data_IF_756336858421
#
_entry.id   IF_756336858421
#
_cell.length_a   1.000
_cell.length_b   1.000
_cell.length_c   1.000
_cell.angle_alpha   90.00
_cell.angle_beta   90.00
_cell.angle_gamma   90.00
#
_symmetry.space_group_name_H-M   'P 1'
#
loop_
_entity.id
_entity.type
_entity.pdbx_description
1 polymer ?
#
# COMPACT_ATOMS: atom_id res chain seq x y z
N UNK A 1 5.55 -32.24 -4.39
CA UNK A 1 4.83 -32.26 -5.94
C UNK A 1 6.90 -31.99 -6.17
N UNK A 2 7.06 -33.27 -7.17
CA UNK A 2 8.94 -33.65 -7.27
C UNK A 2 9.18 -32.48 -8.27
N UNK A 3 10.69 -32.11 -7.90
CA UNK A 3 10.99 -31.06 -8.34
C UNK A 3 11.67 -31.45 -9.92
N UNK A 4 11.29 -31.38 -10.84
CA UNK A 4 11.60 -31.46 -12.16
C UNK A 4 12.48 -30.61 -13.18
N UNK A 5 13.22 -29.73 -12.28
CA UNK A 5 14.23 -29.17 -12.37
C UNK A 5 15.54 -30.04 -13.04
N UNK A 6 16.09 -30.77 -12.58
CA UNK A 6 16.95 -31.51 -13.11
C UNK A 6 16.61 -32.46 -14.53
N UNK A 7 15.63 -32.59 -14.94
CA UNK A 7 15.17 -33.32 -16.01
C UNK A 7 14.48 -32.25 -16.85
N UNK A 8 14.62 -31.45 -16.27
CA UNK A 8 14.45 -29.69 -17.62
C UNK A 8 16.07 -29.37 -17.82
N UNK A 9 16.59 -29.50 -17.05
CA UNK A 9 18.31 -28.93 -17.95
C UNK A 9 18.93 -29.80 -18.40
N UNK A 10 18.67 -31.34 -17.96
CA UNK A 10 18.82 -32.53 -19.25
C UNK A 10 18.68 -32.26 -20.80
N UNK A 11 17.12 -31.75 -21.00
CA UNK A 11 16.62 -31.81 -21.90
C UNK A 11 17.35 -30.18 -22.50
N UNK A 12 17.59 -28.96 -21.96
CA UNK A 12 18.01 -28.15 -22.35
C UNK A 12 19.52 -28.40 -22.78
N UNK A 13 20.48 -29.30 -22.09
CA UNK A 13 21.49 -29.87 -22.20
C UNK A 13 21.68 -30.61 -24.16
N UNK A 14 20.61 -31.23 -23.84
CA UNK A 14 20.59 -31.99 -25.41
C UNK A 14 19.85 -30.80 -26.45
N UNK A 15 19.41 -29.98 -26.34
CA UNK A 15 18.98 -28.89 -27.83
C UNK A 15 20.07 -28.26 -27.33
N UNK A 16 21.36 -27.82 -26.88
CA UNK A 16 22.56 -27.10 -27.22
C UNK A 16 21.89 -25.73 -26.74
N UNK A 17 20.79 -25.60 -26.14
CA UNK A 17 20.21 -24.62 -25.67
C UNK A 17 20.62 -23.93 -24.09
N UNK A 18 21.24 -22.35 -23.95
CA UNK A 18 21.54 -21.97 -22.76
C UNK A 18 20.71 -22.48 -21.69
N UNK A 19 21.34 -22.88 -20.40
CA UNK A 19 20.41 -22.53 -19.19
C UNK A 19 20.20 -21.44 -18.20
N UNK A 20 19.66 -20.72 -18.71
CA UNK A 20 19.73 -19.34 -17.73
C UNK A 20 20.00 -20.09 -16.48
N UNK A 21 21.00 -19.41 -15.82
CA UNK A 21 21.21 -19.85 -14.48
C UNK A 21 20.42 -18.72 -13.76
N UNK A 22 19.87 -18.93 -12.74
CA UNK A 22 19.04 -18.51 -11.69
C UNK A 22 19.10 -17.00 -11.64
N UNK A 23 18.69 -15.93 -12.10
CA UNK A 23 18.57 -14.81 -11.68
C UNK A 23 19.02 -13.84 -10.16
N UNK A 24 20.60 -14.16 -10.09
CA UNK A 24 20.85 -13.65 -8.63
C UNK A 24 20.58 -12.46 -8.96
N UNK A 25 20.00 -12.05 -7.61
CA UNK A 25 18.99 -10.49 -6.70
C UNK A 25 20.43 -9.47 -7.01
N UNK A 26 21.57 -10.04 -7.03
CA UNK A 26 22.48 -9.46 -7.47
C UNK A 26 22.68 -8.79 -8.64
N UNK A 27 22.36 -9.41 -9.60
CA UNK A 27 22.54 -9.05 -10.60
C UNK A 27 21.23 -8.44 -11.25
N UNK A 28 20.27 -8.81 -10.44
CA UNK A 28 18.80 -7.78 -10.27
C UNK A 28 19.28 -6.12 -10.30
N UNK A 29 18.94 -5.38 -11.25
CA UNK A 29 18.44 -3.86 -11.49
C UNK A 29 17.92 -3.31 -10.35
N UNK A 30 18.42 -1.98 -10.21
CA UNK A 30 18.42 -1.25 -8.37
C UNK A 30 16.89 -1.30 -8.39
N UNK A 31 16.21 -1.05 -9.16
CA UNK A 31 15.02 -0.47 -9.06
C UNK A 31 14.27 -1.67 -8.33
N UNK A 32 14.35 -3.03 -8.40
CA UNK A 32 13.94 -4.33 -7.78
C UNK A 32 14.67 -4.52 -6.56
N UNK A 33 15.70 -4.07 -6.07
CA UNK A 33 16.29 -4.16 -5.11
C UNK A 33 15.71 -3.40 -3.43
N UNK A 34 15.31 -2.18 -4.67
CA UNK A 34 14.98 -0.94 -3.60
C UNK A 34 13.11 -1.37 -3.17
N UNK A 35 12.72 -1.77 -4.17
CA UNK A 35 11.44 -2.35 -4.22
C UNK A 35 11.39 -3.35 -3.13
N UNK A 36 11.77 -4.59 -3.43
CA UNK A 36 12.18 -5.66 -2.73
C UNK A 36 12.09 -5.22 -0.74
N UNK A 37 13.43 -4.61 -1.01
CA UNK A 37 13.64 -4.05 0.20
C UNK A 37 12.40 -3.02 1.11
N UNK A 38 11.75 -2.08 0.46
CA UNK A 38 10.51 -1.22 1.15
C UNK A 38 9.39 -2.63 0.95
N UNK A 39 9.04 -3.42 0.01
CA UNK A 39 8.41 -4.36 0.79
C UNK A 39 8.42 -4.97 2.08
N UNK A 40 9.83 -5.18 2.27
CA UNK A 40 10.25 -6.14 3.48
C UNK A 40 10.28 -4.98 4.88
N UNK A 41 9.99 -4.09 4.84
CA UNK A 41 10.09 -3.17 5.64
C UNK A 41 7.98 -2.85 5.98
N UNK A 42 7.67 -2.89 5.00
CA UNK A 42 6.03 -2.69 4.94
C UNK A 42 5.68 -4.23 5.65
N UNK A 43 5.89 -5.17 5.15
CA UNK A 43 5.47 -6.48 5.88
C UNK A 43 6.12 -6.37 7.33
N UNK A 44 7.38 -5.66 7.63
CA UNK A 44 7.97 -5.97 8.94
C UNK A 44 6.85 -5.12 9.71
N UNK A 45 6.41 -3.75 9.05
CA UNK A 45 5.17 -2.99 9.85
C UNK A 45 4.37 -3.77 10.11
N UNK A 46 3.50 -4.39 9.21
CA UNK A 46 1.99 -4.82 9.10
C UNK A 46 2.27 -5.90 10.50
N UNK A 47 3.55 -7.11 10.05
CA UNK A 47 3.45 -7.96 11.09
C UNK A 47 3.30 -7.28 12.78
N UNK A 48 4.16 -6.46 12.67
CA UNK A 48 4.78 -5.57 14.20
C UNK A 48 3.22 -5.16 14.54
N UNK A 49 2.56 -4.24 13.95
CA UNK A 49 1.25 -3.50 14.10
C UNK A 49 0.41 -4.73 14.61
N UNK A 50 0.38 -6.02 13.99
CA UNK A 50 -0.48 -7.13 14.06
C UNK A 50 -0.78 -7.65 15.52
N UNK A 51 1.20 -7.64 15.77
CA UNK A 51 0.88 -8.15 16.73
C UNK A 51 1.01 -6.94 18.01
N UNK A 52 0.78 -6.28 17.99
CA UNK A 52 0.90 -5.08 19.03
C UNK A 52 -0.47 -4.25 19.22
N UNK A 53 -1.56 -5.07 18.29
CA UNK A 53 -3.03 -4.67 18.38
C UNK A 53 -3.76 -5.05 19.04
N UNK A 54 -3.48 -6.38 19.91
CA UNK A 54 -4.26 -6.77 21.17
C UNK A 54 -3.65 -6.39 22.52
N UNK A 55 -2.29 -5.80 22.63
CA UNK A 55 -1.83 -4.78 23.36
C UNK A 55 -1.88 -3.58 23.65
N UNK A 56 -2.31 -3.40 22.84
CA UNK A 56 -2.39 -1.34 22.55
C UNK A 56 -4.06 -1.50 23.08
N UNK A 57 -4.85 -2.36 22.22
CA UNK A 57 -6.57 -2.28 22.39
C UNK A 57 -6.61 -2.55 23.97
N UNK A 58 -5.94 -3.48 24.91
CA UNK A 58 -6.52 -3.84 25.77
C UNK A 58 -6.09 -3.01 26.79
N UNK A 59 -6.68 -2.62 27.58
CA UNK A 59 -7.55 -1.74 29.15
C UNK A 59 -7.40 -2.61 30.21
N UNK A 60 -6.99 -4.22 30.21
CA UNK A 60 -7.70 -4.68 31.45
C UNK A 60 -6.52 -3.69 32.47
N UNK A 61 -6.59 -2.65 32.95
CA UNK A 61 -6.90 -2.46 34.60
C UNK A 61 -7.72 -2.57 35.35
N UNK A 62 -7.97 -3.63 35.48
CA UNK A 62 -8.90 -4.46 36.19
C UNK A 62 -7.59 -5.38 37.18
N UNK A 63 -6.90 -5.02 38.46
CA UNK A 63 -6.21 -5.80 39.20
C UNK A 63 -7.62 -7.02 39.91
N UNK A 64 -7.51 -7.61 38.54
CA UNK A 64 -8.32 -9.47 39.24
C UNK A 64 -7.28 -9.86 40.20
N UNK A 65 -7.49 -9.62 41.47
CA UNK A 65 -7.14 -10.41 42.91
C UNK A 65 -6.74 -11.46 42.49
N UNK A 66 -5.44 -11.93 42.23
CA UNK A 66 -4.91 -13.07 42.18
C UNK A 66 -4.92 -14.01 41.07
N UNK A 67 -4.17 -14.20 40.12
CA UNK A 67 -4.10 -15.52 39.28
C UNK A 67 -2.80 -15.17 38.75
N UNK A 68 -2.14 -16.43 38.49
CA UNK A 68 -0.35 -16.02 38.34
C UNK A 68 -0.45 -16.43 36.88
N UNK A 69 -0.44 -15.96 36.01
CA UNK A 69 -0.39 -15.71 34.70
C UNK A 69 0.38 -14.72 33.72
N UNK A 70 1.64 -14.84 33.98
CA UNK A 70 2.79 -13.46 33.79
C UNK A 70 3.27 -13.13 32.41
N UNK A 71 2.06 -13.09 31.19
CA UNK A 71 2.53 -12.50 29.75
C UNK A 71 2.41 -11.86 29.13
N UNK A 72 1.17 -11.44 29.66
CA UNK A 72 0.30 -9.83 28.94
C UNK A 72 0.98 -8.23 29.30
N UNK A 73 2.11 -8.26 28.83
CA UNK A 73 2.61 -7.07 28.83
C UNK A 73 1.65 -5.82 28.74
N UNK A 74 0.92 -5.69 29.58
CA UNK A 74 0.19 -4.12 29.38
C UNK A 74 1.02 -2.77 29.25
N UNK A 75 0.45 -2.49 28.12
CA UNK A 75 1.29 -1.17 27.21
C UNK A 75 0.84 0.34 28.49
N UNK A 76 1.87 1.01 29.06
CA UNK A 76 1.33 2.42 29.08
C UNK A 76 0.64 3.05 28.05
N UNK A 77 -0.33 4.30 28.67
CA UNK A 77 -0.74 5.39 28.10
C UNK A 77 0.42 6.23 26.92
N UNK A 78 2.00 6.34 27.48
CA UNK A 78 3.13 6.64 27.17
C UNK A 78 3.58 5.90 25.98
N UNK A 79 3.37 4.61 26.51
CA UNK A 79 4.13 3.55 25.31
C UNK A 79 3.39 3.71 24.24
N UNK A 80 1.64 3.54 24.17
CA UNK A 80 0.89 3.44 23.14
C UNK A 80 0.78 4.60 22.33
N UNK A 81 1.53 6.39 22.87
CA UNK A 81 1.96 7.18 21.84
C UNK A 81 3.21 7.26 21.25
N UNK A 82 3.96 6.02 22.09
CA UNK A 82 5.43 6.14 21.60
C UNK A 82 5.10 4.97 20.34
N UNK A 83 4.24 4.30 20.15
CA UNK A 83 3.76 3.42 19.26
C UNK A 83 3.46 3.91 18.02
N UNK A 84 2.72 4.76 18.40
CA UNK A 84 1.61 5.77 17.42
C UNK A 84 2.62 6.94 16.01
N UNK A 85 3.53 7.38 17.25
CA UNK A 85 4.72 8.43 16.52
C UNK A 85 5.88 7.36 15.85
N UNK A 86 6.32 6.44 16.30
CA UNK A 86 6.87 5.49 15.29
C UNK A 86 6.37 4.97 14.52
N UNK A 87 5.15 4.40 14.51
CA UNK A 87 4.72 3.76 13.54
C UNK A 87 4.28 4.43 12.33
N UNK A 88 3.94 6.34 12.53
CA UNK A 88 3.54 7.12 12.15
C UNK A 88 5.17 7.60 11.55
N UNK A 89 6.06 7.81 11.77
CA UNK A 89 7.23 7.73 11.23
C UNK A 89 7.54 6.96 10.13
N UNK A 90 7.76 5.59 10.42
CA UNK A 90 7.77 4.20 9.40
C UNK A 90 6.88 4.43 8.20
N UNK A 91 5.53 4.95 8.43
CA UNK A 91 4.81 5.17 7.47
C UNK A 91 4.95 6.17 6.13
N UNK A 92 5.63 7.16 7.45
CA UNK A 92 5.90 8.42 6.33
C UNK A 92 7.47 8.14 5.03
N UNK A 93 8.63 7.59 6.07
CA UNK A 93 9.57 6.87 5.57
C UNK A 93 9.26 6.22 4.20
N UNK A 94 8.71 5.20 4.71
CA UNK A 94 8.27 4.29 3.48
C UNK A 94 6.95 4.79 2.81
N UNK A 95 6.60 6.38 2.77
CA UNK A 95 5.91 6.62 1.53
C UNK A 95 6.55 7.61 1.36
N UNK A 96 7.39 8.35 1.38
CA UNK A 96 8.85 8.93 0.73
C UNK A 96 9.80 7.82 -0.16
N UNK A 97 9.74 6.56 0.55
CA UNK A 97 10.80 5.59 -0.50
C UNK A 97 9.80 5.32 -1.59
N UNK A 98 8.65 5.11 -1.74
CA UNK A 98 7.54 4.62 -2.71
C UNK A 98 7.53 5.61 -3.74
N UNK A 99 7.27 6.99 -3.24
CA UNK A 99 7.53 8.25 -4.01
C UNK A 99 8.89 8.40 -5.14
N UNK A 100 9.98 7.98 -3.92
CA UNK A 100 11.06 8.44 -4.78
C UNK A 100 12.04 7.35 -5.92
N UNK A 101 11.00 5.76 -5.54
CA UNK A 101 10.95 4.91 -6.74
C UNK A 101 9.93 5.17 -7.76
N UNK A 102 8.79 5.62 -7.71
CA UNK A 102 8.36 6.38 -8.40
C UNK A 102 8.62 7.09 -9.44
N UNK A 103 9.20 8.26 -8.86
CA UNK A 103 9.97 9.54 -9.07
C UNK A 103 10.85 8.96 -10.42
N UNK A 104 11.81 8.11 -10.13
CA UNK A 104 12.71 7.65 -10.34
C UNK A 104 12.91 6.73 -11.69
N UNK A 105 11.58 5.92 -11.98
CA UNK A 105 11.03 5.35 -12.50
C UNK A 105 10.39 6.65 -13.81
N UNK A 106 9.76 7.18 -13.49
CA UNK A 106 8.99 8.15 -14.53
C UNK A 106 10.52 8.77 -14.78
N UNK A 107 11.56 8.99 -14.44
CA UNK A 107 12.85 10.25 -14.80
C UNK A 107 13.32 9.07 -15.80
N UNK A 108 13.28 7.52 -15.45
CA UNK A 108 14.03 6.58 -16.26
C UNK A 108 13.02 6.78 -17.57
N UNK A 109 11.93 6.43 -17.42
CA UNK A 109 11.39 6.47 -18.85
C UNK A 109 11.47 7.22 -19.82
N UNK A 110 10.90 8.58 -19.34
CA UNK A 110 11.34 9.90 -20.05
C UNK A 110 12.67 9.95 -20.76
N UNK A 111 13.78 9.75 -19.77
CA UNK A 111 15.15 9.72 -20.59
C UNK A 111 14.95 8.47 -21.58
N UNK A 112 14.70 6.98 -21.35
CA UNK A 112 14.71 6.07 -22.33
C UNK A 112 14.07 6.80 -23.71
N UNK A 113 12.95 7.00 -23.09
CA UNK A 113 12.13 7.92 -24.48
C UNK A 113 12.45 8.82 -25.34
N UNK A 114 13.33 9.75 -24.50
CA UNK A 114 14.18 10.53 -25.09
C UNK A 114 15.43 10.23 -26.15
N UNK A 115 16.22 9.45 -25.86
CA UNK A 115 17.23 8.51 -26.09
C UNK A 115 16.24 7.58 -27.63
N UNK A 116 15.35 6.95 -27.48
CA UNK A 116 14.84 6.30 -28.48
C UNK A 116 14.51 7.23 -29.72
N UNK A 117 13.97 8.35 -29.35
CA UNK A 117 13.21 9.37 -30.11
C UNK A 117 14.57 9.98 -31.08
N UNK A 118 15.94 10.34 -29.88
CA UNK A 118 17.09 10.80 -30.94
C UNK A 118 17.67 9.54 -31.60
N UNK A 119 17.78 8.27 -31.22
CA UNK A 119 18.30 7.39 -31.97
C UNK A 119 17.64 6.76 -33.43
N UNK A 120 16.43 6.69 -33.25
CA UNK A 120 15.05 6.60 -34.61
C UNK A 120 15.23 8.12 -35.25
N UNK A 121 15.26 9.11 -34.72
CA UNK A 121 15.14 10.53 -35.26
C UNK A 121 16.60 10.48 -36.58
N UNK A 122 17.22 10.12 -36.28
CA UNK A 122 18.56 10.13 -37.05
C UNK A 122 18.23 9.57 -38.23
N UNK A 123 18.12 8.14 -37.85
CA UNK A 123 17.37 6.53 -39.34
C UNK A 123 16.70 7.60 -39.52
N UNK A 124 15.22 8.25 -39.52
CA UNK A 124 14.27 8.69 -40.42
C UNK A 124 15.07 9.51 -41.23
N UNK A 125 16.03 10.84 -40.93
CA UNK A 125 16.60 11.54 -42.19
C UNK A 125 17.17 11.29 -43.10
N UNK A 126 17.82 10.06 -42.68
CA UNK A 126 18.49 9.09 -43.94
C UNK A 126 17.67 8.22 -44.89
N UNK A 127 16.38 7.50 -44.27
CA UNK A 127 15.89 7.14 -44.92
C UNK A 127 14.25 7.63 -45.49
N UNK A 128 14.17 8.67 -45.39
CA UNK A 128 12.87 9.40 -46.08
C UNK A 128 12.94 9.54 -47.34
N UNK A 129 14.12 9.43 -48.06
CA UNK A 129 14.23 9.71 -49.29
C UNK A 129 13.49 8.92 -50.20
N UNK A 130 13.75 7.17 -49.60
CA UNK A 130 13.12 6.23 -50.62
C UNK A 130 12.12 5.87 -50.52
N UNK A 131 10.78 6.30 -49.48
CA UNK A 131 9.66 5.52 -49.17
C UNK A 131 8.86 6.11 -49.40
N UNK A 132 8.84 7.99 -49.94
CA UNK A 132 7.81 8.61 -49.89
C UNK A 132 7.35 8.21 -51.43
N UNK A 133 8.04 7.60 -52.11
CA UNK A 133 7.94 6.99 -53.65
C UNK A 133 7.11 6.01 -53.72
N UNK A 134 6.64 5.40 -53.09
CA UNK A 134 6.13 3.84 -52.62
C UNK A 134 4.34 3.65 -52.45
N UNK A 135 4.10 5.25 -52.34
CA UNK A 135 3.00 5.47 -52.26
C UNK A 135 2.20 4.15 -51.05
N UNK A 136 2.89 3.74 -50.01
CA UNK A 136 2.40 3.10 -48.65
C UNK A 136 2.13 4.09 -47.45
N UNK A 137 0.71 4.14 -47.09
CA UNK A 137 0.54 4.95 -46.24
C UNK A 137 0.90 4.57 -44.54
N UNK A 138 1.85 3.75 -44.66
CA UNK A 138 2.50 3.99 -42.92
C UNK A 138 3.81 3.76 -42.67
N UNK A 139 4.29 4.74 -41.72
CA UNK A 139 5.40 4.65 -40.90
C UNK A 139 5.99 3.10 -40.60
N UNK A 140 6.68 2.66 -41.64
CA UNK A 140 7.48 1.70 -41.12
C UNK A 140 8.51 1.72 -40.09
N UNK A 141 7.92 1.61 -38.63
CA UNK A 141 9.00 1.83 -37.63
C UNK A 141 10.18 0.75 -37.87
N UNK A 142 11.10 0.65 -37.59
CA UNK A 142 12.24 -0.65 -38.03
C UNK A 142 11.95 -1.62 -37.33
N UNK A 143 12.46 -2.59 -37.33
CA UNK A 143 12.13 -3.90 -36.42
C UNK A 143 12.43 -3.63 -35.48
N UNK A 144 14.17 -3.13 -35.22
CA UNK A 144 14.41 -3.09 -34.05
C UNK A 144 14.28 -1.99 -33.28
N UNK A 145 13.34 -0.91 -33.93
CA UNK A 145 13.17 -0.35 -33.06
C UNK A 145 11.69 -0.69 -32.28
N UNK A 146 10.56 -1.10 -32.82
CA UNK A 146 9.31 -2.09 -32.26
C UNK A 146 9.72 -3.06 -31.58
N UNK A 147 10.87 -4.03 -31.26
CA UNK A 147 11.62 -4.33 -30.36
C UNK A 147 11.67 -4.23 -29.01
N UNK A 148 12.56 -2.73 -29.23
CA UNK A 148 13.08 -2.46 -28.56
C UNK A 148 12.12 -1.75 -27.62
N UNK A 149 11.28 -1.45 -27.90
CA UNK A 149 9.94 -0.19 -27.52
C UNK A 149 8.79 -1.14 -26.85
N UNK A 150 8.73 -2.58 -27.17
CA UNK A 150 8.47 -3.96 -26.48
C UNK A 150 9.18 -4.01 -25.36
N UNK A 151 10.58 -4.33 -25.34
CA UNK A 151 11.13 -4.62 -24.01
C UNK A 151 10.67 -3.13 -23.04
N UNK A 152 11.11 -2.06 -23.71
CA UNK A 152 10.81 -1.23 -22.44
C UNK A 152 8.97 -0.91 -22.19
N UNK A 153 8.50 -1.16 -22.74
CA UNK A 153 6.92 -1.26 -22.21
C UNK A 153 6.72 -2.05 -21.66
N UNK A 154 7.03 -3.25 -22.13
CA UNK A 154 6.68 -4.31 -21.19
C UNK A 154 7.43 -4.78 -19.59
N UNK A 155 8.77 -3.87 -19.59
CA UNK A 155 9.57 -3.62 -18.46
C UNK A 155 8.55 -2.10 -17.89
N UNK A 156 8.10 -1.47 -18.14
CA UNK A 156 7.72 -0.12 -18.02
C UNK A 156 6.36 -0.41 -17.33
N UNK A 157 5.84 -1.52 -17.95
CA UNK A 157 4.27 -2.14 -17.14
C UNK A 157 4.32 -2.54 -16.02
N UNK A 158 5.59 -3.59 -15.67
CA UNK A 158 5.95 -4.36 -14.98
C UNK A 158 6.21 -3.69 -13.65
N UNK A 159 7.12 -2.57 -14.02
CA UNK A 159 7.52 -1.42 -12.59
C UNK A 159 6.31 -0.93 -12.42
N UNK A 160 5.46 0.00 -13.50
CA UNK A 160 4.17 0.77 -12.95
C UNK A 160 2.91 -0.47 -11.82
N UNK A 161 3.49 -2.09 -12.01
CA UNK A 161 2.41 -2.45 -11.18
C UNK A 161 2.94 -2.99 -9.93
N UNK A 162 4.27 -2.88 -10.34
CA UNK A 162 4.98 -3.09 -8.66
C UNK A 162 4.87 -2.12 -7.52
N UNK A 163 4.79 -0.71 -8.66
CA UNK A 163 4.97 0.46 -7.12
C UNK A 163 3.76 0.67 -6.48
N UNK A 164 2.20 0.17 -7.83
CA UNK A 164 0.46 0.01 -7.38
C UNK A 164 0.37 -0.70 -6.23
N UNK A 165 1.54 -2.50 -6.43
CA UNK A 165 1.42 -2.99 -5.18
C UNK A 165 1.54 -2.77 -3.68
N UNK A 166 2.69 -2.31 -4.27
CA UNK A 166 3.74 -1.33 -3.02
C UNK A 166 2.31 -0.18 -2.31
N UNK A 167 2.32 0.64 -3.21
CA UNK A 167 1.08 1.77 -2.55
C UNK A 167 -0.52 0.70 -2.03
N UNK A 168 -0.62 0.09 -2.55
CA UNK A 168 -1.69 -0.48 -2.09
C UNK A 168 -1.07 -1.52 -0.54
N UNK A 169 -0.08 -2.00 -0.57
CA UNK A 169 0.42 -2.84 0.65
C UNK A 169 0.68 -1.75 2.08
N UNK A 170 1.00 -0.33 1.60
CA UNK A 170 1.47 0.57 2.52
C UNK A 170 -0.12 1.27 2.81
N UNK A 171 -1.13 1.31 2.06
CA UNK A 171 -2.31 2.16 2.04
C UNK A 171 -3.09 1.15 3.33
N UNK A 172 -3.04 -0.25 2.97
CA UNK A 172 -3.49 -1.23 4.18
C UNK A 172 -2.93 -1.03 5.63
N UNK A 173 -1.79 -1.00 5.51
CA UNK A 173 -1.03 -0.84 6.76
C UNK A 173 -1.59 0.15 7.48
N UNK A 174 -1.38 1.17 6.77
CA UNK A 174 -1.53 2.58 7.08
C UNK A 174 -3.26 2.58 7.82
N UNK A 175 -4.32 2.21 7.02
CA UNK A 175 -5.75 1.90 6.95
C UNK A 175 -5.88 0.92 8.90
N UNK A 176 -5.04 -0.04 8.59
CA UNK A 176 -4.87 -0.82 10.05
C UNK A 176 -4.09 -0.12 10.99
N UNK A 177 -3.18 1.13 10.80
CA UNK A 177 -3.10 1.63 12.29
C UNK A 177 -4.39 2.43 12.22
N UNK A 178 -4.88 3.76 11.63
CA UNK A 178 -6.04 4.48 11.44
C UNK A 178 -7.19 3.71 12.05
N UNK A 179 -7.17 2.40 11.63
CA UNK A 179 -8.51 1.13 12.47
C UNK A 179 -8.11 1.35 13.80
N UNK A 180 -7.15 1.09 14.71
CA UNK A 180 -6.23 0.76 16.12
C UNK A 180 -6.67 2.08 16.79
N UNK A 181 -5.83 3.48 16.35
CA UNK A 181 -6.06 4.71 16.91
C UNK A 181 -7.68 5.42 17.21
N UNK A 182 -8.62 4.81 15.79
CA UNK A 182 -10.24 5.37 15.92
C UNK A 182 -10.60 4.74 17.39
N UNK A 183 -10.24 3.34 17.20
CA UNK A 183 -10.72 2.75 18.73
C UNK A 183 -10.30 2.88 20.20
N UNK A 184 -8.81 3.57 19.87
CA UNK A 184 -8.41 4.07 20.76
C UNK A 184 -8.91 5.83 20.95
N UNK A 185 -9.08 6.23 20.16
CA UNK A 185 -10.05 7.61 20.50
C UNK A 185 -11.46 7.01 20.92
N UNK A 186 -12.50 6.68 20.18
CA UNK A 186 -13.41 6.20 20.95
C UNK A 186 -13.84 5.79 22.04
N UNK A 187 -12.94 4.85 22.81
CA UNK A 187 -11.68 4.52 23.93
C UNK A 187 -12.52 5.89 24.91
N UNK A 188 -11.49 6.71 24.53
CA UNK A 188 -11.31 7.89 25.28
C UNK A 188 -12.39 8.83 25.77
N UNK A 189 -13.33 9.02 24.31
CA UNK A 189 -14.41 9.90 24.44
C UNK A 189 -15.17 9.27 25.08
N UNK A 190 -15.55 7.70 25.32
CA UNK A 190 -16.33 7.04 26.03
C UNK A 190 -16.15 7.01 27.55
N UNK A 191 -14.74 6.89 28.22
CA UNK A 191 -14.28 6.72 29.41
C UNK A 191 -14.57 8.38 29.70
N UNK A 192 -14.48 9.34 28.97
CA UNK A 192 -14.55 10.60 29.77
C UNK A 192 -15.76 11.28 29.62
N UNK A 193 -17.19 10.43 28.52
CA UNK A 193 -18.50 10.80 29.04
C UNK A 193 -18.84 9.74 30.30
N UNK A 194 -18.22 9.13 30.50
CA UNK A 194 -18.54 7.80 31.59
C UNK A 194 -18.03 8.37 32.61
N UNK A 195 -16.82 9.29 33.02
CA UNK A 195 -16.46 9.80 34.51
C UNK A 195 -17.68 10.96 34.27
N UNK A 196 -18.07 12.07 33.44
CA UNK A 196 -18.51 12.91 33.53
C UNK A 196 -19.90 12.65 34.56
N UNK A 197 -20.34 11.35 33.95
CA UNK A 197 -21.59 10.79 34.26
C UNK A 197 -21.47 10.42 35.83
N UNK A 198 -20.61 10.18 35.90
CA UNK A 198 -20.47 9.22 37.53
C UNK A 198 -20.44 10.77 38.44
N UNK A 199 -19.40 11.99 37.87
CA UNK A 199 -19.37 12.84 38.84
C UNK A 199 -20.74 13.65 38.90
N UNK A 200 -21.53 13.42 37.67
CA UNK A 200 -23.05 14.24 38.33
C UNK A 200 -24.17 13.08 38.81
N UNK A 201 -23.70 11.63 39.05
CA UNK A 201 -24.29 10.98 40.12
C UNK A 201 -24.00 11.14 41.38
N UNK A 202 -22.61 11.36 41.99
CA UNK A 202 -22.12 11.14 43.01
C UNK A 202 -22.77 12.38 43.99
N UNK A 203 -23.41 13.23 43.48
CA UNK A 203 -24.05 14.16 44.32
C UNK A 203 -25.48 13.65 44.35
N UNK A 204 -26.05 12.30 44.17
CA UNK A 204 -27.37 12.12 44.52
C UNK A 204 -27.22 10.59 45.28
N UNK A 205 -26.24 9.67 45.01
CA UNK A 205 -25.89 8.94 46.24
C UNK A 205 -25.51 9.53 47.54
N UNK A 206 -23.92 10.30 48.05
CA UNK A 206 -24.79 10.31 49.02
C UNK A 206 -25.22 11.78 49.96
N UNK A 207 -26.43 12.12 49.10
CA UNK A 207 -27.47 12.64 49.58
C UNK A 207 -27.97 11.65 50.33
N UNK A 208 -28.35 10.17 49.70
CA UNK A 208 -29.11 9.19 50.22
C UNK A 208 -27.98 8.31 50.74
N UNK A 209 -27.80 8.55 52.30
CA UNK A 209 -26.99 7.50 52.65
C UNK A 209 -26.94 6.09 53.08
N UNK A 210 -27.41 5.21 52.01
CA UNK A 210 -27.49 3.74 51.35
C UNK A 210 -25.89 2.81 51.79
N UNK A 211 -26.07 3.01 52.68
CA UNK A 211 -24.29 2.42 53.21
C UNK A 211 -24.70 0.65 52.58
N UNK A 212 -24.12 0.39 51.50
CA UNK A 212 -23.89 -0.80 50.75
C UNK A 212 -23.31 -2.35 51.73
N UNK A 213 -23.87 -2.76 52.96
CA UNK A 213 -23.43 -2.99 53.43
C UNK A 213 -24.20 -4.29 54.23
N UNK A 214 -25.54 -4.54 54.04
CA UNK A 214 -26.25 -4.93 54.61
C UNK A 214 -27.40 -6.21 53.53
N UNK A 215 -26.92 -7.75 53.33
CA UNK A 215 -27.55 -8.52 52.55
C UNK A 215 -29.20 -8.39 52.49
N UNK A 216 -29.97 -9.12 51.33
CA UNK A 216 -31.31 -9.03 50.85
C UNK A 216 -32.78 -9.55 51.92
N UNK A 217 -32.36 -9.04 53.13
CA UNK A 217 -33.93 -9.81 53.97
C UNK A 217 -33.87 -8.96 55.21
N UNK A 218 -35.03 -7.67 54.71
CA UNK A 218 -36.07 -7.14 55.14
C UNK A 218 -36.21 -6.27 54.94
N UNK A 219 -36.60 -5.92 53.70
CA UNK A 219 -38.06 -4.44 52.85
C UNK A 219 -39.33 -4.43 53.58
N UNK A 220 -39.57 -4.90 54.53
CA UNK A 220 -41.28 -4.75 54.93
C UNK A 220 -41.49 -4.77 56.33
N UNK A 221 -40.79 -3.50 57.32
CA UNK A 221 -41.07 -3.51 58.57
C UNK A 221 -40.00 -2.21 58.57
N UNK A 222 -40.61 -0.75 58.08
CA UNK A 222 -40.15 0.46 57.96
C UNK A 222 -41.13 1.41 57.47
N UNK A 223 -42.00 1.49 58.27
CA UNK A 223 -43.57 2.31 57.63
C UNK A 223 -44.06 2.82 58.78
N UNK A 224 -43.72 3.10 60.27
CA UNK A 224 -44.41 2.99 61.53
C UNK A 224 -43.02 3.91 62.65
N UNK A 225 -42.12 4.65 62.45
CA UNK A 225 -41.36 5.33 62.81
C UNK A 225 -41.16 6.36 61.86
N UNK A 226 -42.18 7.57 61.61
CA UNK A 226 -41.54 8.39 60.87
C UNK A 226 -42.37 9.46 61.25
N UNK A 227 -42.29 9.77 62.89
CA UNK A 227 -42.71 11.01 63.37
C UNK A 227 -41.65 11.05 64.59
N UNK A 228 -40.23 10.69 64.69
CA UNK A 228 -39.76 10.99 65.81
C UNK A 228 -37.89 11.18 65.42
N UNK A 229 -37.81 11.47 64.56
CA UNK A 229 -36.06 11.61 64.10
C UNK A 229 -36.31 12.76 62.99
N UNK A 230 -37.05 13.99 63.65
CA UNK A 230 -36.49 15.30 62.92
C UNK A 230 -35.49 15.98 63.73
N UNK A 231 -34.64 15.76 64.72
CA UNK A 231 -33.59 16.09 65.30
C UNK A 231 -32.35 15.50 65.28
N UNK A 232 -31.60 14.95 64.70
CA UNK A 232 -30.06 14.65 64.29
C UNK A 232 -29.70 14.94 62.91
N UNK A 233 -29.76 16.17 62.02
CA UNK A 233 -29.48 16.25 60.44
C UNK A 233 -28.87 17.56 60.60
N UNK A 234 -27.86 17.51 61.51
CA UNK A 234 -26.84 18.71 61.53
C UNK A 234 -25.45 18.29 62.05
N UNK A 235 -25.12 17.42 61.32
CA UNK A 235 -23.72 17.43 61.86
C UNK A 235 -22.90 18.03 60.52
N UNK A 236 -22.77 19.37 60.85
CA UNK A 236 -21.27 19.81 59.60
C UNK A 236 -20.53 18.90 59.84
N UNK A 237 -19.80 18.76 58.39
CA UNK A 237 -18.93 17.53 57.89
C UNK A 237 -17.65 18.24 58.64
N UNK A 238 -17.04 16.75 59.45
CA UNK A 238 -15.60 17.04 60.28
C UNK A 238 -14.61 17.95 59.29
N UNK A 239 -14.11 19.48 60.15
CA UNK A 239 -12.73 19.45 59.33
C UNK A 239 -12.10 18.50 58.49
N UNK A 240 -11.60 16.96 58.88
CA UNK A 240 -10.82 16.11 58.24
C UNK A 240 -11.90 15.86 57.03
N UNK A 241 -13.09 16.00 56.95
CA UNK A 241 -14.05 14.94 55.77
C UNK A 241 -14.15 16.11 54.88
N UNK A 242 -14.01 17.71 55.39
CA UNK A 242 -14.11 18.51 54.50
C UNK A 242 -12.55 19.04 53.66
N UNK A 243 -11.42 18.65 54.23
CA UNK A 243 -10.05 18.72 53.64
C UNK A 243 -10.08 17.44 53.06
N UNK A 244 -10.36 16.43 53.41
CA UNK A 244 -10.36 15.10 52.28
C UNK A 244 -11.94 15.31 51.11
N UNK A 245 -12.56 15.51 50.87
CA UNK A 245 -13.29 16.16 50.05
C UNK A 245 -12.97 17.47 49.30
N UNK A 246 -11.77 18.33 49.63
CA UNK A 246 -11.30 19.44 49.46
C UNK A 246 -10.08 18.81 47.81
N UNK A 247 -10.00 17.77 48.63
CA UNK A 247 -8.17 16.84 47.82
C UNK A 247 -8.78 16.31 47.63
N UNK A 248 -9.84 15.59 47.10
CA UNK A 248 -10.40 14.74 45.91
C UNK A 248 -11.02 15.28 44.93
N UNK A 249 -11.26 16.53 45.06
CA UNK A 249 -12.10 17.88 44.60
C UNK A 249 -10.87 18.29 43.28
N UNK A 250 -9.48 18.28 44.06
CA UNK A 250 -8.54 18.62 43.35
C UNK A 250 -7.63 17.69 42.64
N UNK A 251 -7.51 16.50 43.07
CA UNK A 251 -7.48 15.09 42.51
C UNK A 251 -8.17 14.82 41.20
N UNK A 252 -9.52 14.82 41.50
CA UNK A 252 -10.98 15.11 40.66
C UNK A 252 -10.20 15.90 39.13
N UNK A 253 -10.20 17.35 39.25
CA UNK A 253 -9.87 18.11 38.44
C UNK A 253 -9.01 17.66 37.27
N UNK A 254 -7.30 17.43 38.69
CA UNK A 254 -5.97 16.78 37.73
C UNK A 254 -6.59 16.04 36.49
N UNK A 255 -7.53 14.73 36.79
CA UNK A 255 -7.38 13.59 36.69
C UNK A 255 -8.22 13.94 34.92
N UNK A 256 -9.21 15.15 35.21
CA UNK A 256 -9.88 15.28 34.30
C UNK A 256 -9.18 16.27 33.45
N UNK A 257 -8.79 17.03 33.82
CA UNK A 257 -7.32 17.78 32.82
C UNK A 257 -6.40 16.83 31.84
N UNK A 258 -6.03 15.73 32.65
CA UNK A 258 -5.14 14.42 31.95
C UNK A 258 -5.90 14.15 30.76
N UNK A 259 -7.15 13.07 31.20
CA UNK A 259 -7.78 12.83 30.32
C UNK A 259 -8.58 13.78 28.73
N UNK A 260 -8.38 15.09 29.37
CA UNK A 260 -8.72 15.67 27.93
C UNK A 260 -7.83 15.93 27.34
N UNK A 261 -6.65 16.42 27.92
CA UNK A 261 -5.10 16.21 27.14
C UNK A 261 -4.83 14.95 26.63
N UNK A 262 -5.09 14.02 27.11
CA UNK A 262 -5.32 12.79 26.00
C UNK A 262 -5.83 12.46 25.03
N UNK A 263 -7.35 12.88 24.91
CA UNK A 263 -8.18 12.95 24.34
C UNK A 263 -8.10 13.83 22.61
N UNK A 264 -7.55 15.03 23.15
CA UNK A 264 -6.58 16.17 22.16
C UNK A 264 -5.58 15.26 21.43
N UNK A 265 -4.60 14.55 22.03
CA UNK A 265 -3.75 14.31 21.68
C UNK A 265 -3.79 13.23 20.25
N UNK A 266 -4.40 12.13 21.04
CA UNK A 266 -5.17 10.96 20.20
C UNK A 266 -5.65 11.58 19.06
N UNK A 267 -6.99 12.81 19.20
CA UNK A 267 -7.33 13.35 18.25
C UNK A 267 -6.52 13.95 16.89
N UNK A 268 -5.40 14.67 17.84
CA UNK A 268 -4.43 15.42 16.82
C UNK A 268 -4.16 14.26 15.72
N UNK A 269 -3.08 13.34 16.61
CA UNK A 269 -2.56 12.66 15.84
C UNK A 269 -3.48 11.76 14.76
N UNK A 270 -4.83 11.60 15.15
CA UNK A 270 -5.87 10.69 14.21
C UNK A 270 -6.14 11.62 12.74
N UNK A 271 -5.63 13.07 13.24
CA UNK A 271 -6.19 13.82 11.89
C UNK A 271 -4.89 13.74 11.27
N UNK A 272 -3.79 13.96 11.90
CA UNK A 272 -2.56 13.32 10.64
C UNK A 272 -2.76 12.22 10.20
N UNK A 273 -2.91 11.11 10.98
CA UNK A 273 -2.75 10.10 10.22
C UNK A 273 -3.68 9.90 8.83
N UNK A 274 -5.30 10.68 9.34
CA UNK A 274 -6.45 10.67 8.22
C UNK A 274 -5.53 11.31 7.25
N UNK A 275 -5.18 12.50 7.65
CA UNK A 275 -4.60 13.29 6.02
C UNK A 275 -3.66 12.26 5.45
N UNK A 276 -2.42 12.05 5.78
CA UNK A 276 -1.86 10.96 5.49
C UNK A 276 -2.40 9.60 4.33
N UNK A 277 -3.38 9.34 5.04
CA UNK A 277 -4.09 7.82 4.50
C UNK A 277 -4.88 8.69 3.38
N UNK A 278 -5.71 9.90 3.72
CA UNK A 278 -6.26 10.49 2.50
C UNK A 278 -5.25 10.85 0.96
N UNK A 279 -4.41 11.37 1.61
CA UNK A 279 -3.15 11.42 0.47
C UNK A 279 -2.21 10.01 -0.23
N UNK A 280 -2.32 8.72 0.86
CA UNK A 280 -1.88 7.36 -0.12
C UNK A 280 -3.40 7.25 -0.50
N UNK A 281 -4.62 7.22 -0.60
CA UNK A 281 -5.67 6.81 -1.01
C UNK A 281 -5.96 8.18 -3.23
N UNK A 282 -5.33 8.99 -2.38
CA UNK A 282 -5.40 9.51 -3.87
C UNK A 282 -4.18 9.33 -4.98
N UNK A 283 -3.12 8.97 -4.12
CA UNK A 283 -2.14 8.91 -5.24
C UNK A 283 -1.84 7.33 -5.38
N UNK A 284 -2.89 6.57 -4.71
CA UNK A 284 -3.34 4.94 -5.43
C UNK A 284 -4.47 5.44 -6.64
N UNK A 285 -5.55 5.89 -6.46
CA UNK A 285 -6.37 6.32 -7.53
C UNK A 285 -5.35 6.46 -8.66
N UNK A 286 -4.74 7.56 -8.58
CA UNK A 286 -3.97 8.43 -9.95
C UNK A 286 -3.34 7.04 -10.12
N UNK A 287 -2.44 6.13 -9.63
CA UNK A 287 -1.43 5.36 -10.18
C UNK A 287 -2.26 4.39 -10.58
N UNK A 288 -3.60 4.02 -10.08
CA UNK A 288 -3.89 3.10 -10.70
C UNK A 288 -4.71 3.23 -12.36
N UNK A 289 -5.05 4.72 -12.70
CA UNK A 289 -5.89 5.04 -13.70
C UNK A 289 -4.29 4.75 -14.88
N UNK A 290 -3.14 5.16 -14.09
CA UNK A 290 -1.79 5.35 -14.90
C UNK A 290 -1.47 3.68 -15.46
N UNK A 291 -1.52 3.18 -14.64
CA UNK A 291 -1.27 1.41 -14.94
C UNK A 291 -2.53 0.70 -15.89
N UNK A 292 -3.68 0.91 -15.90
CA UNK A 292 -4.73 0.75 -16.62
C UNK A 292 -4.33 1.22 -17.65
N UNK A 293 -3.99 2.42 -18.23
CA UNK A 293 -3.18 2.83 -19.40
C UNK A 293 -2.43 2.22 -20.08
N UNK A 294 -1.38 2.16 -18.83
CA UNK A 294 -0.04 1.26 -19.25
C UNK A 294 -0.09 -0.02 -19.82
N UNK A 295 -1.18 -0.88 -19.04
CA UNK A 295 -1.76 -2.10 -19.44
C UNK A 295 -2.49 -2.16 -20.92
N UNK A 296 -3.28 -0.85 -21.24
CA UNK A 296 -4.20 -1.41 -22.84
C UNK A 296 -3.15 -0.69 -23.90
N UNK A 297 -2.20 -0.09 -23.09
CA UNK A 297 -0.95 0.41 -24.20
C UNK A 297 -0.24 -0.69 -24.64
N UNK A 298 0.02 -1.64 -23.71
CA UNK A 298 0.79 -2.71 -23.95
C UNK A 298 -0.15 -3.76 -24.46
N UNK A 299 -0.99 -3.81 -24.79
CA UNK A 299 -2.08 -4.49 -25.32
C UNK A 299 -1.88 -4.71 -26.90
N UNK A 300 -2.39 -3.02 -26.84
CA UNK A 300 -2.37 -2.58 -27.94
C UNK A 300 -1.14 -2.71 -29.37
N UNK A 301 -0.22 -2.54 -28.10
CA UNK A 301 1.42 -2.60 -28.52
C UNK A 301 1.97 -4.12 -29.05
N UNK A 302 1.14 -4.90 -27.94
CA UNK A 302 1.64 -6.34 -28.42
C UNK A 302 0.50 -6.93 -29.90
N UNK A 303 -0.15 -6.13 -29.85
CA UNK A 303 -1.10 -6.50 -31.15
C UNK A 303 -0.57 -6.03 -32.51
N UNK A 304 -0.20 -4.77 -32.44
CA UNK A 304 0.65 -4.32 -33.39
C UNK A 304 1.83 -4.69 -34.35
N UNK A 305 2.51 -5.44 -32.97
CA UNK A 305 3.57 -5.88 -33.32
C UNK A 305 3.28 -7.38 -33.71
N UNK A 306 2.83 -7.99 -33.28
CA UNK A 306 1.94 -9.11 -34.07
C UNK A 306 1.28 -9.15 -35.36
N UNK A 307 0.75 -8.03 -35.56
CA UNK A 307 0.23 -7.95 -36.96
C UNK A 307 1.56 -7.87 -37.98
N UNK A 308 2.43 -6.96 -37.31
CA UNK A 308 4.00 -6.39 -37.85
C UNK A 308 4.73 -7.77 -38.04
N UNK A 309 4.51 -8.42 -37.56
CA UNK A 309 6.00 -10.18 -37.81
C UNK A 309 4.74 -10.62 -38.83
N UNK A 310 3.92 -11.02 -38.61
CA UNK A 310 3.01 -11.51 -39.32
C UNK A 310 2.94 -11.36 -41.15
N UNK A 311 2.62 -9.99 -40.97
CA UNK A 311 3.00 -9.24 -42.02
C UNK A 311 4.21 -9.00 -43.30
N UNK A 312 5.48 -9.03 -41.95
CA UNK A 312 7.01 -9.33 -42.78
C UNK A 312 7.05 -10.74 -42.86
N UNK A 313 6.35 -11.31 -41.87
CA UNK A 313 6.88 -12.83 -42.88
C UNK A 313 6.00 -13.48 -43.89
N UNK A 314 4.81 -13.03 -44.34
CA UNK A 314 4.33 -12.33 -45.58
C UNK A 314 5.29 -11.84 -46.35
N UNK A 315 5.88 -10.83 -46.19
CA UNK A 315 6.49 -9.94 -47.51
C UNK A 315 7.48 -11.28 -47.44
N UNK A 316 8.40 -11.26 -46.42
CA UNK A 316 9.28 -12.30 -46.51
C UNK A 316 9.25 -13.51 -47.91
N UNK A 317 7.87 -14.07 -47.57
CA UNK A 317 7.62 -15.37 -48.19
C UNK A 317 7.04 -14.97 -49.66
N UNK A 318 6.23 -13.70 -50.16
CA UNK A 318 6.24 -12.86 -51.69
C UNK A 318 7.89 -13.16 -52.04
N UNK A 319 7.78 -14.16 -53.26
CA UNK A 319 8.99 -14.32 -53.81
C UNK A 319 9.04 -13.05 -54.67
N UNK A 320 10.21 -12.67 -54.28
CA UNK A 320 10.75 -10.88 -55.23
C UNK A 320 9.99 -10.79 -56.89
N UNK A 321 9.13 -9.89 -56.92
CA UNK A 321 8.50 -9.76 -58.62
C UNK A 321 9.79 -9.43 -59.14
N UNK A 322 10.63 -8.35 -58.18
CA UNK A 322 12.13 -8.28 -59.28
C UNK A 322 12.86 -9.65 -59.40
N UNK A 323 12.67 -10.53 -58.67
CA UNK A 323 13.39 -11.91 -59.31
C UNK A 323 12.74 -12.54 -60.50
N UNK A 324 11.19 -12.67 -60.42
CA UNK A 324 10.77 -13.15 -61.34
C UNK A 324 10.71 -12.76 -62.64
N UNK A 325 10.92 -11.22 -62.50
CA UNK A 325 10.93 -10.32 -63.98
C UNK A 325 12.27 -9.93 -64.59
N UNK A 326 13.48 -10.62 -64.02
CA UNK A 326 14.78 -10.85 -64.00
C UNK A 326 14.60 -12.06 -64.67
N UNK A 327 14.53 -13.14 -64.55
CA UNK A 327 14.19 -14.66 -64.91
C UNK A 327 13.30 -14.54 -66.41
N UNK A 328 12.42 -13.89 -66.29
CA UNK A 328 11.89 -13.72 -67.09
C UNK A 328 12.13 -13.28 -68.38
N UNK A 329 12.74 -11.49 -67.93
CA UNK A 329 13.60 -11.32 -69.22
C UNK A 329 14.92 -11.79 -69.78
N UNK A 330 15.85 -12.71 -68.35
CA UNK A 330 16.61 -13.44 -69.30
C UNK A 330 16.52 -14.54 -70.07
N UNK A 331 15.37 -15.30 -69.59
CA UNK A 331 14.63 -15.70 -70.56
C UNK A 331 14.12 -15.89 -72.01
N UNK A 332 13.50 -14.69 -71.92
CA UNK A 332 13.23 -13.75 -73.33
C UNK A 332 14.03 -13.31 -74.00
N UNK A 333 15.43 -13.13 -73.56
CA UNK A 333 16.25 -12.89 -74.27
C UNK A 333 17.16 -13.93 -75.04
N UNK A 334 17.37 -14.93 -74.16
CA UNK A 334 17.97 -16.28 -74.85
C UNK A 334 17.18 -16.73 -75.40
N UNK A 335 16.18 -17.18 -75.75
CA UNK A 335 14.91 -17.31 -76.64
C UNK A 335 15.03 -16.58 -77.93
N UNK A 336 15.35 -15.46 -77.73
CA UNK A 336 15.65 -14.25 -78.75
C UNK A 336 16.78 -14.87 -79.66
N UNK A 337 18.01 -15.25 -79.10
CA UNK A 337 18.98 -15.09 -79.59
C UNK A 337 19.34 -16.99 -79.88
N UNK A 338 18.13 -18.01 -79.56
CA UNK A 338 18.21 -19.45 -79.81
C UNK A 338 17.43 -19.24 -81.34
N UNK A 339 15.96 -18.22 -81.55
CA UNK A 339 15.59 -18.18 -82.19
C UNK A 339 16.24 -17.41 -84.00
N UNK A 340 17.08 -16.78 -83.55
CA UNK A 340 18.03 -15.65 -84.25
C UNK A 340 19.25 -17.12 -84.88
N UNK A 341 19.08 -18.51 -84.16
CA UNK A 341 20.74 -19.12 -84.63
C UNK A 341 19.47 -20.11 -85.55
N UNK A 342 18.60 -20.47 -85.76
CA UNK A 342 17.32 -21.56 -85.91
C UNK A 342 17.29 -21.07 -86.97
N UNK A 343 16.67 -19.69 -87.48
CA UNK A 343 16.27 -19.31 -88.35
C UNK A 343 16.95 -18.00 -89.36
#
# INVERSE_FOLDING_TARGET
>A
MADLTPLIHELFKKHDAPIRSSLSVQRIDSFIKEATTINSQIKNLSAYLKSIREAYLDKSTRPLRRLKDNTRKHLSDRDREEIDATSKQSLRELNAGVSQLAAAEKMRDEAGNAIMLKKYRRLHIGGMIGNWAAGEKGSFKSFEQEQEEQKSGTMRTHRGQVILYLRERLAECAQLQAAMMQKRLDRAIQKQRLEALKHRAVPMLDFAGVNESQSPKKRAKFVEETERVEHEYQNEPSAEQLQMFEQDNQEMLKLYESNLDQVKTVQNSMAEISELQNQLLQNLDQQHEQVEQLIADSEHTTENVDGGNRQLKKASERSSVAKYLFYTSCGLSAFLVAWDLIV
#
